data_IF_977452846145
#
_entry.id   IF_977452846145
#
_cell.length_a   1.000
_cell.length_b   1.000
_cell.length_c   1.000
_cell.angle_alpha   90.00
_cell.angle_beta   90.00
_cell.angle_gamma   90.00
#
_symmetry.space_group_name_H-M   'P 1'
#
loop_
_entity.id
_entity.type
_entity.pdbx_description
1 polymer ?
#
# COMPACT_ATOMS: atom_id res chain seq x y z
N UNK A 1 5.75 15.37 41.22
CA UNK A 1 6.11 15.00 39.34
C UNK A 1 4.54 15.15 38.87
N UNK A 2 4.58 16.38 38.43
CA UNK A 2 2.94 16.64 37.80
C UNK A 2 2.68 15.83 36.98
N UNK A 3 1.40 15.01 36.75
CA UNK A 3 0.99 14.53 35.54
C UNK A 3 0.75 15.54 34.50
N UNK A 4 1.07 15.65 33.59
CA UNK A 4 0.99 16.43 32.26
C UNK A 4 -0.47 16.30 32.26
N UNK A 5 -1.51 17.15 32.17
CA UNK A 5 -3.04 17.60 31.57
C UNK A 5 -2.62 16.58 29.85
N UNK A 6 -3.33 15.43 30.12
CA UNK A 6 -4.18 15.49 28.80
C UNK A 6 -4.52 16.34 28.03
N UNK A 7 -4.01 16.72 27.31
CA UNK A 7 -4.72 18.35 26.64
C UNK A 7 -4.71 17.50 25.08
N UNK A 8 -6.29 17.36 24.88
CA UNK A 8 -6.58 17.40 23.27
C UNK A 8 -7.06 15.89 22.44
N UNK A 9 -8.01 15.77 23.49
CA UNK A 9 -8.57 14.05 22.43
C UNK A 9 -9.01 13.71 21.12
N UNK A 10 -9.23 14.96 20.91
CA UNK A 10 -9.52 14.84 19.17
C UNK A 10 -8.64 15.10 18.15
N UNK A 11 -7.68 15.17 18.38
CA UNK A 11 -6.18 15.20 17.21
C UNK A 11 -4.64 14.72 18.37
N UNK A 12 -4.67 15.52 19.09
CA UNK A 12 -3.39 14.45 19.86
C UNK A 12 -3.80 13.52 21.02
N UNK A 13 -2.28 12.46 20.90
CA UNK A 13 -0.82 12.51 20.20
C UNK A 13 -1.19 12.34 18.71
N UNK A 14 -2.61 11.17 18.44
CA UNK A 14 -2.78 10.24 17.64
C UNK A 14 -3.71 10.52 16.44
N UNK A 15 -4.43 11.25 17.12
CA UNK A 15 -5.55 11.21 15.76
C UNK A 15 -5.97 11.77 15.09
N UNK A 16 -4.92 13.05 14.70
CA UNK A 16 -4.84 14.25 14.12
C UNK A 16 -4.81 13.64 12.58
N UNK A 17 -3.83 12.14 12.53
CA UNK A 17 -3.67 11.23 10.90
C UNK A 17 -5.01 11.27 10.48
N UNK A 18 -6.02 11.08 11.01
CA UNK A 18 -7.24 10.89 10.36
C UNK A 18 -7.97 12.12 9.95
N UNK A 19 -7.71 13.18 9.92
CA UNK A 19 -8.32 14.77 9.44
C UNK A 19 -7.79 14.76 8.49
N UNK A 20 -8.64 15.65 7.58
CA UNK A 20 -8.00 16.00 6.17
C UNK A 20 -7.14 16.81 6.08
N UNK A 21 -7.29 18.37 7.13
CA UNK A 21 -6.62 19.07 7.02
C UNK A 21 -5.07 18.91 7.70
N UNK A 22 -4.75 17.66 8.16
CA UNK A 22 -3.54 16.96 8.78
C UNK A 22 -2.92 16.45 8.85
N UNK A 23 -3.55 15.29 7.99
CA UNK A 23 -2.91 13.46 7.68
C UNK A 23 -3.25 12.98 6.30
N UNK A 24 -3.62 11.91 6.42
CA UNK A 24 -3.67 10.82 5.41
C UNK A 24 -4.48 10.04 5.32
N UNK A 25 -5.28 10.06 6.24
CA UNK A 25 -6.30 8.82 6.69
C UNK A 25 -4.79 7.47 7.33
N UNK A 26 -6.28 6.53 6.81
CA UNK A 26 -5.56 4.82 7.53
C UNK A 26 -4.83 4.46 6.02
N UNK A 27 -5.45 4.90 5.19
CA UNK A 27 -4.42 4.27 3.68
C UNK A 27 -3.32 4.83 3.79
N UNK A 28 -2.50 6.36 4.17
CA UNK A 28 -1.86 6.63 3.86
C UNK A 28 -0.71 6.58 5.20
N UNK A 29 -1.41 5.74 6.03
CA UNK A 29 -0.45 5.43 7.63
C UNK A 29 -0.33 4.28 7.15
N UNK A 30 -1.05 3.05 6.82
CA UNK A 30 -0.26 1.71 7.10
C UNK A 30 -0.16 1.36 5.54
N UNK A 31 -0.63 1.70 4.23
CA UNK A 31 -0.33 1.28 2.91
C UNK A 31 1.00 1.66 2.36
N UNK A 32 1.60 2.57 2.96
CA UNK A 32 3.21 2.64 2.62
C UNK A 32 4.01 1.29 3.45
N UNK A 33 3.71 0.63 4.53
CA UNK A 33 4.14 -0.59 5.45
C UNK A 33 3.63 -1.75 4.06
N UNK A 34 2.04 -1.84 4.12
CA UNK A 34 1.62 -3.19 3.63
C UNK A 34 1.53 -3.28 2.25
N UNK A 35 1.66 -2.46 1.53
CA UNK A 35 1.65 -2.18 0.22
C UNK A 35 3.16 -2.67 -0.59
N UNK A 36 4.65 -2.08 -0.07
CA UNK A 36 5.84 -1.88 -0.14
C UNK A 36 6.32 -3.68 -1.11
N UNK A 37 5.82 -4.27 -0.24
CA UNK A 37 6.52 -5.79 -0.81
C UNK A 37 5.73 -6.10 -2.14
N UNK A 38 4.80 -5.33 -2.38
CA UNK A 38 3.84 -5.52 -3.99
C UNK A 38 4.65 -4.41 -4.61
N UNK A 39 5.05 -3.51 -4.28
CA UNK A 39 5.75 -2.56 -5.18
C UNK A 39 6.82 -3.04 -5.50
N UNK A 40 8.19 -3.60 -4.50
CA UNK A 40 8.95 -4.36 -4.47
C UNK A 40 9.08 -5.41 -5.27
N UNK A 41 7.84 -6.02 -5.66
CA UNK A 41 8.26 -7.50 -6.17
C UNK A 41 7.65 -7.53 -7.54
N UNK A 42 6.86 -6.37 -8.01
CA UNK A 42 6.31 -6.51 -9.01
C UNK A 42 6.81 -5.42 -10.03
N UNK A 43 7.43 -4.12 -9.43
CA UNK A 43 8.09 -3.09 -10.52
C UNK A 43 6.58 -2.52 -10.67
N UNK A 44 5.60 -1.74 -10.25
CA UNK A 44 4.26 -1.62 -10.84
C UNK A 44 4.52 -0.53 -12.39
N UNK A 45 5.20 0.41 -11.55
CA UNK A 45 4.92 1.65 -12.28
C UNK A 45 4.43 2.53 -11.61
N UNK A 46 3.38 3.15 -12.76
CA UNK A 46 2.18 3.43 -12.57
C UNK A 46 1.07 3.02 -12.64
N UNK A 47 -0.35 3.14 -11.76
CA UNK A 47 -1.62 2.97 -12.39
C UNK A 47 -1.57 3.45 -13.45
N UNK A 48 -2.91 2.65 -14.10
CA UNK A 48 -3.90 3.47 -15.79
C UNK A 48 -4.77 3.90 -14.80
N UNK A 49 -5.73 2.91 -14.21
CA UNK A 49 -7.23 3.65 -13.09
C UNK A 49 -6.62 3.49 -11.63
N UNK A 50 -6.96 4.09 -11.16
CA UNK A 50 -8.02 4.12 -9.26
C UNK A 50 -9.35 3.82 -9.25
N UNK A 51 -9.78 3.16 -8.60
CA UNK A 51 -11.35 3.15 -8.03
C UNK A 51 -11.54 3.09 -6.45
N UNK A 52 -12.05 3.90 -5.70
CA UNK A 52 -13.13 3.62 -5.03
C UNK A 52 -14.05 2.84 -4.79
N UNK A 53 -14.17 1.58 -4.09
CA UNK A 53 -15.64 0.67 -4.54
C UNK A 53 -16.05 0.92 -3.20
N UNK A 54 -15.56 0.85 -2.11
CA UNK A 54 -16.29 1.27 -0.98
C UNK A 54 -15.57 2.39 -0.20
N UNK A 55 -16.50 3.37 0.30
CA UNK A 55 -16.12 4.21 1.30
C UNK A 55 -17.18 4.48 2.62
N UNK A 56 -16.58 3.87 3.65
CA UNK A 56 -17.80 4.04 4.85
C UNK A 56 -17.63 5.32 5.70
N UNK A 57 -18.05 6.23 5.69
CA UNK A 57 -17.89 7.41 6.81
C UNK A 57 -17.02 8.25 6.37
N UNK A 58 -16.97 8.90 4.68
CA UNK A 58 -16.14 10.23 4.72
C UNK A 58 -16.80 11.52 5.09
N UNK A 59 -16.33 12.29 5.31
CA UNK A 59 -16.72 13.39 6.23
C UNK A 59 -15.80 14.50 5.61
N UNK A 60 -16.04 15.85 5.89
CA UNK A 60 -16.12 17.18 5.43
C UNK A 60 -14.71 17.64 6.24
N UNK A 61 -14.43 16.85 7.03
CA UNK A 61 -12.87 17.09 8.34
C UNK A 61 -12.41 16.01 8.19
N UNK A 62 -12.81 14.68 8.53
CA UNK A 62 -11.88 13.53 8.15
C UNK A 62 -12.37 12.37 7.02
N UNK A 63 -11.02 11.67 7.15
CA UNK A 63 -10.99 10.41 6.47
C UNK A 63 -11.68 9.34 6.88
N UNK A 64 -11.75 8.15 5.91
CA UNK A 64 -13.72 7.12 6.05
C UNK A 64 -12.71 6.17 6.88
N UNK A 65 -13.61 5.95 8.00
CA UNK A 65 -13.38 4.55 9.19
C UNK A 65 -13.48 3.30 8.45
N UNK A 66 -13.33 3.21 7.20
CA UNK A 66 -13.15 2.09 6.06
C UNK A 66 -13.04 2.25 5.10
N UNK A 67 -12.92 1.58 3.70
CA UNK A 67 -12.78 1.50 2.45
C UNK A 67 -12.00 0.32 1.97
N UNK A 68 -12.81 -0.06 0.24
CA UNK A 68 -12.16 -0.88 -0.60
C UNK A 68 -11.74 0.12 -2.02
N UNK A 69 -10.32 -0.15 -1.97
CA UNK A 69 -9.91 0.81 -3.37
C UNK A 69 -9.54 0.04 -4.03
N UNK A 70 -9.43 -0.08 -5.36
CA UNK A 70 -8.69 -0.40 -6.51
C UNK A 70 -7.72 0.22 -7.24
N UNK A 71 -6.40 -0.69 -7.33
CA UNK A 71 -5.80 0.25 -8.90
C UNK A 71 -5.21 -0.91 -9.93
N UNK A 72 -5.38 -0.45 -10.90
CA UNK A 72 -5.35 -1.42 -12.25
C UNK A 72 -4.09 -1.58 -12.79
N UNK A 73 -2.50 -1.78 -12.72
CA UNK A 73 -1.92 -1.70 -13.61
C UNK A 73 -1.73 -2.07 -14.65
N UNK A 74 -0.88 -1.77 -15.62
CA UNK A 74 -1.06 -2.26 -17.01
C UNK A 74 0.39 -3.29 -17.36
N UNK A 75 0.27 -4.02 -18.24
CA UNK A 75 1.46 -5.45 -18.23
C UNK A 75 2.75 -4.07 -18.79
N UNK A 76 3.60 -5.13 -18.87
CA UNK A 76 5.20 -4.35 -19.26
C UNK A 76 5.82 -5.52 -20.14
N UNK A 77 7.19 -5.74 -20.46
CA UNK A 77 7.69 -6.76 -21.45
C UNK A 77 7.74 -8.18 -20.18
N UNK A 78 7.81 -7.35 -19.02
CA UNK A 78 8.26 -8.67 -18.07
C UNK A 78 7.53 -9.25 -17.18
N UNK A 79 6.04 -8.66 -17.26
CA UNK A 79 5.19 -9.25 -16.75
C UNK A 79 3.66 -8.75 -17.16
N UNK A 80 2.20 -9.81 -17.02
CA UNK A 80 1.46 -8.88 -17.67
C UNK A 80 0.24 -7.95 -16.67
N UNK A 81 -0.41 -7.07 -16.89
CA UNK A 81 -1.04 -6.32 -16.17
C UNK A 81 -1.79 -6.81 -15.09
N UNK A 82 -2.06 -6.14 -14.14
CA UNK A 82 -2.88 -6.77 -12.55
C UNK A 82 -3.29 -5.76 -12.33
N UNK A 83 -4.43 -6.18 -11.53
CA UNK A 83 -4.75 -5.27 -9.58
C UNK A 83 -4.89 -5.23 -8.75
N UNK A 84 -4.27 -4.65 -7.85
CA UNK A 84 -3.91 -4.06 -6.71
C UNK A 84 -5.37 -3.39 -5.64
N UNK A 85 -5.96 -4.78 -4.92
CA UNK A 85 -7.05 -4.09 -4.06
C UNK A 85 -6.54 -4.01 -2.73
N UNK A 86 -6.79 -2.92 -1.82
CA UNK A 86 -7.50 -2.49 -0.17
C UNK A 86 -8.20 -2.72 -0.05
N UNK A 87 -7.88 -3.17 1.36
CA UNK A 87 -9.06 -3.66 2.09
C UNK A 87 -8.93 -3.11 3.83
N UNK A 88 -9.61 -2.06 4.33
CA UNK A 88 -9.31 -1.23 5.54
C UNK A 88 -10.56 -0.86 6.54
N UNK A 89 -10.41 -0.62 7.60
CA UNK A 89 -11.42 -0.02 8.27
C UNK A 89 -12.30 -1.33 8.88
N UNK A 90 -13.05 -1.61 9.61
CA UNK A 90 -14.24 -1.92 10.61
C UNK A 90 -15.34 -2.77 9.99
N UNK A 91 -15.90 -2.01 8.69
CA UNK A 91 -16.93 -2.60 8.15
C UNK A 91 -16.52 -3.52 7.27
N UNK A 92 -15.17 -3.73 6.56
CA UNK A 92 -14.42 -4.83 6.06
C UNK A 92 -15.20 -6.11 6.80
N UNK A 93 -15.39 -5.90 7.81
CA UNK A 93 -15.93 -6.67 9.04
C UNK A 93 -17.43 -7.27 9.01
N UNK A 94 -17.94 -8.47 8.49
CA UNK A 94 -19.07 -8.98 9.02
C UNK A 94 -19.11 -9.85 10.24
N UNK A 95 -19.92 -9.89 10.85
CA UNK A 95 -20.73 -10.80 11.98
C UNK A 95 -21.19 -11.99 11.72
N UNK A 96 -20.78 -13.28 11.21
CA UNK A 96 -21.36 -14.40 10.56
C UNK A 96 -22.67 -14.93 11.43
N UNK A 97 -22.96 -15.59 11.20
CA UNK A 97 -24.08 -16.06 11.97
C UNK A 97 -24.53 -16.36 13.45
N UNK A 98 -22.80 -16.59 14.02
CA UNK A 98 -22.54 -17.32 15.34
C UNK A 98 -21.89 -16.21 15.85
N UNK A 99 -21.90 -14.77 15.58
CA UNK A 99 -20.80 -13.87 16.54
C UNK A 99 -19.55 -13.84 15.96
N UNK A 100 -19.14 -14.19 14.57
CA UNK A 100 -17.56 -14.18 14.89
C UNK A 100 -17.51 -12.83 13.62
N UNK A 101 -16.64 -12.03 13.77
CA UNK A 101 -15.95 -11.07 13.05
C UNK A 101 -15.30 -11.66 11.88
N UNK A 102 -15.71 -11.66 10.47
CA UNK A 102 -14.97 -12.05 9.65
C UNK A 102 -14.72 -10.80 8.37
N UNK A 103 -13.56 -11.25 7.44
CA UNK A 103 -13.17 -10.10 6.75
C UNK A 103 -14.16 -10.12 5.62
N UNK A 104 -13.44 -9.07 4.46
CA UNK A 104 -14.44 -9.14 3.31
C UNK A 104 -14.44 -10.59 2.87
N UNK A 105 -15.73 -10.78 2.10
CA UNK A 105 -16.22 -12.54 1.79
C UNK A 105 -14.50 -13.08 0.87
N UNK A 106 -14.72 -12.43 0.04
CA UNK A 106 -13.71 -12.44 -1.08
C UNK A 106 -12.49 -12.69 -0.79
N UNK A 107 -11.77 -12.43 0.43
CA UNK A 107 -11.02 -12.79 1.26
C UNK A 107 -10.74 -13.92 1.99
N UNK A 108 -12.01 -14.30 2.24
CA UNK A 108 -11.91 -15.17 2.90
C UNK A 108 -12.25 -16.85 1.86
N UNK A 109 -12.58 -16.25 0.28
CA UNK A 109 -12.30 -17.22 -0.62
C UNK A 109 -11.61 -17.20 -0.93
N UNK A 110 -10.76 -16.45 -1.40
CA UNK A 110 -9.20 -16.49 -1.48
C UNK A 110 -8.23 -17.32 -0.58
N UNK A 111 -8.39 -16.95 0.41
CA UNK A 111 -7.51 -17.86 1.50
C UNK A 111 -8.24 -19.32 1.64
N UNK A 112 -9.30 -19.73 1.24
CA UNK A 112 -9.24 -21.58 0.77
C UNK A 112 -9.40 -21.59 2.47
N UNK A 113 -9.70 -21.62 3.20
CA UNK A 113 -9.98 -21.58 4.66
C UNK A 113 -8.50 -21.18 5.51
N UNK A 114 -7.44 -21.22 4.77
CA UNK A 114 -6.02 -20.50 5.49
C UNK A 114 -6.63 -19.51 6.54
N UNK A 115 -5.72 -19.26 8.01
CA UNK A 115 -5.70 -18.41 8.28
C UNK A 115 -5.10 -17.23 8.47
N UNK A 116 -6.36 -15.89 7.86
CA UNK A 116 -5.75 -14.85 7.83
C UNK A 116 -5.08 -14.03 8.71
N UNK A 117 -4.24 -13.21 8.85
CA UNK A 117 -3.42 -12.10 10.22
C UNK A 117 -3.96 -11.00 9.86
N UNK A 118 -3.99 -10.08 10.88
CA UNK A 118 -4.70 -8.85 11.05
C UNK A 118 -4.78 -8.04 9.84
N UNK A 119 -2.95 -7.86 9.25
CA UNK A 119 -2.60 -7.44 8.03
C UNK A 119 -1.50 -8.65 7.12
N UNK A 120 -1.39 -7.94 5.90
CA UNK A 120 -0.91 -8.68 5.03
C UNK A 120 -0.98 -8.46 3.64
N UNK A 121 -0.73 -9.15 2.67
CA UNK A 121 -0.99 -9.16 1.66
C UNK A 121 -1.59 -11.02 0.89
N UNK A 122 -1.97 -11.02 -0.13
CA UNK A 122 -2.62 -12.33 -0.72
C UNK A 122 -2.19 -11.71 -2.21
N UNK A 123 -1.09 -12.89 -2.83
CA UNK A 123 -0.51 -12.70 -4.30
C UNK A 123 -1.52 -13.75 -5.01
N UNK A 124 -2.71 -13.58 -5.54
CA UNK A 124 -3.45 -14.45 -6.08
C UNK A 124 -2.49 -14.98 -7.52
N UNK A 125 -1.87 -15.76 -7.76
CA UNK A 125 -1.14 -16.61 -8.85
C UNK A 125 -2.53 -17.30 -9.96
N UNK A 126 -2.54 -18.03 -10.78
CA UNK A 126 -2.65 -18.71 -11.59
C UNK A 126 -3.13 -20.07 -11.78
N UNK A 127 -2.15 -20.53 -10.60
CA UNK A 127 -2.66 -22.11 -10.04
C UNK A 127 -2.39 -21.90 -8.53
N UNK A 128 -1.74 -20.89 -7.83
CA UNK A 128 -1.44 -20.76 -6.40
C UNK A 128 -2.06 -19.38 -5.63
N UNK A 129 -2.63 -18.95 -4.65
CA UNK A 129 -2.15 -17.68 -4.19
C UNK A 129 -0.76 -17.95 -2.76
N UNK A 130 -0.03 -16.73 -2.46
CA UNK A 130 1.30 -16.98 -1.79
C UNK A 130 0.48 -15.42 -0.83
N UNK A 131 0.43 -16.44 0.03
CA UNK A 131 -0.03 -15.19 1.72
C UNK A 131 1.37 -15.22 2.21
N UNK A 132 0.66 -13.38 2.53
CA UNK A 132 2.30 -13.02 2.99
C UNK A 132 0.95 -11.90 4.51
N UNK A 133 1.70 -12.47 5.63
CA UNK A 133 1.69 -12.09 7.00
C UNK A 133 2.17 -10.74 7.21
N UNK A 134 1.46 -9.83 8.29
CA UNK A 134 1.97 -8.59 8.99
C UNK A 134 2.34 -7.38 7.96
N UNK A 135 2.23 -6.18 7.96
CA UNK A 135 2.52 -4.98 7.33
C UNK A 135 4.26 -4.82 6.82
N UNK A 136 4.73 -5.60 7.26
CA UNK A 136 6.67 -5.65 7.07
C UNK A 136 6.37 -7.04 5.98
N UNK A 137 6.01 -7.90 5.61
CA UNK A 137 6.37 -8.96 5.35
C UNK A 137 6.98 -10.61 6.35
N UNK A 138 6.89 -10.59 7.60
CA UNK A 138 6.78 -10.95 8.36
C UNK A 138 6.90 -12.72 8.71
N UNK A 139 6.56 -13.27 7.39
CA UNK A 139 5.91 -14.30 6.88
C UNK A 139 5.44 -14.76 5.44
N UNK A 140 5.48 -15.72 4.56
CA UNK A 140 5.26 -15.74 3.22
C UNK A 140 4.72 -16.86 3.30
N UNK A 141 3.93 -18.01 2.93
CA UNK A 141 3.59 -19.14 2.25
C UNK A 141 2.60 -19.01 1.52
N UNK A 142 2.49 -20.27 0.36
CA UNK A 142 1.65 -20.64 -0.86
C UNK A 142 0.50 -21.70 0.28
N UNK A 143 -0.67 -21.21 -0.64
CA UNK A 143 -2.00 -21.63 0.00
C UNK A 143 -2.30 -22.12 -1.69
N UNK A 144 -3.25 -23.37 -1.10
CA UNK A 144 -3.12 -24.04 0.07
C UNK A 144 -1.80 -25.26 0.59
N UNK A 145 -1.67 -25.40 1.77
CA UNK A 145 -0.06 -25.90 2.28
C UNK A 145 0.31 -26.99 1.81
N UNK A 146 -0.41 -27.79 1.02
CA UNK A 146 0.52 -29.11 -0.04
C UNK A 146 0.80 -28.65 -1.20
N UNK A 147 0.53 -27.39 -1.90
CA UNK A 147 1.41 -26.58 -2.57
C UNK A 147 2.61 -26.07 -2.50
N UNK A 148 2.36 -25.17 -0.96
CA UNK A 148 3.70 -24.48 -0.56
C UNK A 148 5.30 -25.78 -0.33
N UNK A 149 4.46 -26.98 0.46
CA UNK A 149 5.31 -28.22 0.77
C UNK A 149 6.06 -28.77 -0.97
N UNK A 150 5.16 -28.91 -1.92
CA UNK A 150 5.82 -29.03 -3.32
C UNK A 150 6.50 -28.53 -3.50
N UNK A 151 6.52 -27.13 -3.81
CA UNK A 151 7.36 -25.84 -4.23
C UNK A 151 8.73 -26.24 -3.42
N UNK A 152 8.82 -26.61 -2.09
CA UNK A 152 9.60 -26.61 -0.94
C UNK A 152 10.49 -27.45 -1.22
N UNK A 153 10.20 -28.80 -1.79
CA UNK A 153 10.43 -30.27 -2.11
C UNK A 153 11.13 -29.90 -3.31
N UNK A 154 10.71 -29.36 -4.63
CA UNK A 154 11.63 -29.11 -5.42
C UNK A 154 12.76 -28.22 -5.33
N UNK A 155 12.52 -26.97 -4.11
CA UNK A 155 13.44 -26.31 -4.56
C UNK A 155 14.77 -27.16 -3.69
N UNK A 156 14.21 -27.62 -2.61
CA UNK A 156 15.47 -28.57 -2.28
C UNK A 156 16.21 -29.54 -2.99
N UNK A 157 15.05 -30.22 -3.87
CA UNK A 157 16.10 -31.26 -4.63
C UNK A 157 17.16 -30.73 -5.28
N UNK A 158 16.54 -29.22 -5.68
CA UNK A 158 17.30 -28.38 -7.14
C UNK A 158 18.35 -27.69 -6.67
N UNK A 159 18.40 -26.78 -5.31
CA UNK A 159 19.47 -25.94 -5.00
C UNK A 159 19.68 -26.54 -3.62
N UNK A 160 19.29 -27.24 -2.98
CA UNK A 160 19.62 -28.19 -1.30
C UNK A 160 19.26 -27.17 -0.69
N UNK A 161 18.28 -26.37 -0.69
CA UNK A 161 17.82 -25.71 0.51
C UNK A 161 15.76 -25.40 -0.04
N UNK A 162 15.68 -25.32 0.98
CA UNK A 162 13.72 -25.58 0.82
C UNK A 162 12.76 -23.71 0.37
N UNK A 163 14.46 -23.02 0.90
CA UNK A 163 13.95 -21.25 0.01
C UNK A 163 14.40 -21.27 -1.18
N UNK A 164 13.94 -20.54 -2.23
CA UNK A 164 14.30 -19.74 -3.15
C UNK A 164 15.81 -18.95 -2.61
N UNK A 165 16.53 -18.62 -3.47
CA UNK A 165 17.83 -18.02 -3.42
C UNK A 165 17.93 -16.62 -2.98
N UNK A 166 18.53 -16.11 -2.18
CA UNK A 166 18.64 -14.94 -2.38
C UNK A 166 19.02 -13.82 -2.87
N UNK A 167 18.18 -13.01 -3.13
CA UNK A 167 18.70 -11.72 -4.82
C UNK A 167 18.48 -10.78 -4.05
N UNK A 168 18.64 -10.27 -2.50
CA UNK A 168 19.29 -9.04 -2.62
C UNK A 168 19.54 -8.97 -1.12
N UNK A 169 21.06 -8.85 -0.87
CA UNK A 169 22.47 -8.33 0.22
C UNK A 169 21.20 -7.92 1.15
N UNK A 170 21.83 -8.79 2.47
CA UNK A 170 20.83 -8.23 3.58
C UNK A 170 21.32 -6.64 4.26
N UNK A 171 20.10 -6.52 4.13
CA UNK A 171 20.06 -4.71 4.52
C UNK A 171 21.47 -4.44 5.78
N UNK A 172 22.08 -3.27 5.54
CA UNK A 172 23.25 -3.25 7.14
C UNK A 172 21.84 -2.12 8.20
N UNK A 173 20.75 -1.85 7.85
CA UNK A 173 19.93 -1.00 8.44
C UNK A 173 19.50 0.22 7.92
N UNK A 174 18.65 0.77 7.61
CA UNK A 174 17.77 1.89 7.00
C UNK A 174 18.41 3.43 7.05
N UNK A 175 18.68 3.21 8.52
CA UNK A 175 19.33 4.30 9.44
C UNK A 175 20.55 4.33 8.57
N UNK A 176 21.61 3.37 8.88
CA UNK A 176 22.86 3.31 7.82
C UNK A 176 23.28 3.81 6.44
N UNK A 177 22.06 2.95 6.09
CA UNK A 177 22.39 3.19 4.70
C UNK A 177 22.10 4.52 4.06
N UNK A 178 21.10 5.33 5.20
CA UNK A 178 20.76 6.66 4.46
C UNK A 178 22.06 7.86 5.00
N UNK A 179 23.05 7.08 6.17
CA UNK A 179 24.14 7.54 6.51
C UNK A 179 25.18 7.76 5.35
N UNK A 180 25.55 6.46 5.06
CA UNK A 180 26.41 5.93 4.20
C UNK A 180 25.98 7.14 3.02
N UNK A 181 25.01 7.03 2.54
CA UNK A 181 24.64 8.16 1.40
C UNK A 181 24.77 9.12 1.38
N UNK A 182 24.38 9.62 2.26
CA UNK A 182 24.90 11.24 2.66
C UNK A 182 25.69 11.84 3.00
N UNK A 183 26.81 11.12 3.62
CA UNK A 183 28.23 11.23 3.34
C UNK A 183 28.90 10.51 2.06
N UNK A 184 28.22 10.24 1.60
CA UNK A 184 29.23 10.07 -0.23
C UNK A 184 29.82 8.66 -0.35
N UNK A 185 30.07 7.92 1.04
CA UNK A 185 30.43 6.52 0.78
C UNK A 185 29.74 5.47 0.11
N UNK A 186 28.37 6.02 -0.46
CA UNK A 186 27.53 5.04 -1.20
C UNK A 186 26.28 6.10 -2.46
N UNK A 187 26.59 6.02 -3.13
CA UNK A 187 25.14 6.61 -3.94
C UNK A 187 23.90 7.34 -3.65
N UNK A 188 23.57 8.14 -3.71
CA UNK A 188 22.19 8.88 -3.31
C UNK A 188 21.07 7.72 -3.21
N UNK A 189 21.02 6.80 -4.32
CA UNK A 189 20.00 6.05 -4.07
C UNK A 189 20.45 4.68 -3.85
N UNK A 190 21.56 4.06 -2.90
CA UNK A 190 21.57 3.57 -2.76
C UNK A 190 21.04 2.72 -1.39
N UNK A 191 20.09 3.59 -0.47
CA UNK A 191 19.13 3.41 0.43
C UNK A 191 18.14 2.33 -0.31
N UNK A 192 17.15 1.74 0.56
CA UNK A 192 15.99 0.56 -0.22
C UNK A 192 14.78 1.62 -0.21
N UNK A 193 14.81 2.18 0.47
CA UNK A 193 13.70 3.10 0.49
C UNK A 193 14.23 5.00 -0.16
N UNK A 194 14.90 4.94 -0.89
CA UNK A 194 15.16 6.15 -1.87
C UNK A 194 14.08 6.98 -2.69
N UNK A 195 14.40 8.35 -2.91
CA UNK A 195 13.07 9.11 -3.04
C UNK A 195 12.63 8.43 -4.91
N UNK A 196 13.43 7.05 -5.67
CA UNK A 196 13.55 7.50 -7.08
C UNK A 196 11.99 5.94 -6.98
N UNK A 197 12.11 5.55 -5.33
CA UNK A 197 11.45 3.99 -5.36
C UNK A 197 9.90 4.59 -4.26
N UNK A 198 10.10 5.40 -3.40
CA UNK A 198 9.12 6.02 -1.94
C UNK A 198 8.42 6.89 -2.69
N UNK A 199 9.14 7.84 -3.86
CA UNK A 199 8.06 9.20 -4.30
C UNK A 199 6.79 8.62 -5.44
N UNK A 200 7.36 7.84 -6.57
CA UNK A 200 6.30 7.23 -7.13
C UNK A 200 5.12 6.17 -6.19
N UNK A 201 5.68 5.55 -5.22
CA UNK A 201 5.06 4.95 -4.52
C UNK A 201 4.25 5.25 -3.61
N UNK A 202 4.35 6.52 -2.68
CA UNK A 202 3.71 7.13 -1.85
C UNK A 202 2.99 8.39 -3.04
N UNK A 203 2.96 9.09 -4.09
CA UNK A 203 2.10 9.07 -5.51
C UNK A 203 0.81 8.12 -5.46
N UNK A 204 1.01 7.28 -5.70
CA UNK A 204 0.63 5.85 -6.35
C UNK A 204 -0.54 5.49 -4.88
N UNK A 205 -0.38 5.48 -3.44
CA UNK A 205 -1.05 5.89 -2.48
C UNK A 205 -1.69 6.32 -2.46
N UNK A 206 -1.59 7.70 -2.34
CA UNK A 206 -2.41 9.34 -2.60
C UNK A 206 -3.56 9.31 -3.58
N UNK A 207 -3.52 8.46 -4.73
CA UNK A 207 -4.18 8.60 -5.24
C UNK A 207 -5.46 7.90 -5.18
N UNK A 208 -5.39 6.85 -3.93
CA UNK A 208 -6.50 6.37 -3.38
C UNK A 208 -7.24 6.90 -2.37
N UNK A 209 -6.21 7.89 -1.84
CA UNK A 209 -7.04 9.31 -0.94
C UNK A 209 -7.81 10.34 -1.79
N UNK A 210 -7.50 10.56 -2.73
CA UNK A 210 -8.43 11.55 -4.27
C UNK A 210 -9.51 10.47 -4.18
N UNK A 211 -9.64 9.55 -4.83
CA UNK A 211 -10.72 8.43 -4.96
C UNK A 211 -11.49 8.06 -4.03
N UNK A 212 -11.26 8.65 -2.94
CA UNK A 212 -12.35 8.16 -1.69
C UNK A 212 -13.37 9.59 -1.94
N UNK A 213 -12.98 10.35 -2.56
CA UNK A 213 -14.27 11.77 -2.92
C UNK A 213 -14.72 11.23 -3.87
N UNK A 214 -14.91 10.14 -4.48
CA UNK A 214 -15.15 9.88 -5.87
C UNK A 214 -15.83 8.55 -6.16
N UNK A 215 -16.43 7.91 -4.92
CA UNK A 215 -17.06 6.28 -4.59
C UNK A 215 -17.78 5.85 -5.99
N UNK A 216 -17.84 4.84 -6.84
CA UNK A 216 -17.79 4.02 -8.42
C UNK A 216 -17.55 4.96 -9.19
N UNK A 217 -16.65 5.59 -9.17
CA UNK A 217 -15.95 6.29 -10.64
C UNK A 217 -14.40 5.69 -10.38
N UNK A 218 -14.68 5.38 -11.83
CA UNK A 218 -13.04 4.62 -12.08
C UNK A 218 -12.58 5.74 -12.72
N UNK A 219 -11.15 6.17 -12.45
CA UNK A 219 -10.50 7.65 -12.47
C UNK A 219 -9.31 6.53 -13.38
N UNK A 220 -9.23 7.58 -14.53
CA UNK A 220 -8.09 7.30 -16.05
C UNK A 220 -6.43 7.72 -15.35
N UNK A 221 -5.77 7.36 -14.68
CA UNK A 221 -4.69 8.25 -14.14
C UNK A 221 -3.71 8.21 -15.79
N UNK A 222 -2.93 9.86 -15.62
CA UNK A 222 -1.45 9.75 -16.33
C UNK A 222 -0.34 9.88 -15.41
N UNK A 223 0.28 9.33 -15.14
CA UNK A 223 1.60 9.22 -14.40
C UNK A 223 2.36 10.11 -14.58
N UNK A 224 2.76 10.33 -15.82
CA UNK A 224 3.98 11.13 -16.21
C UNK A 224 3.50 12.34 -16.08
N UNK A 225 2.40 12.64 -16.13
CA UNK A 225 1.65 14.32 -16.35
C UNK A 225 1.01 14.83 -14.77
N UNK A 226 0.92 13.60 -13.92
CA UNK A 226 0.60 13.60 -12.56
C UNK A 226 -1.08 14.43 -12.81
N UNK A 227 -1.67 13.70 -13.49
CA UNK A 227 -3.34 14.18 -13.62
C UNK A 227 -4.08 13.07 -14.00
N UNK A 228 -5.17 13.13 -13.87
CA UNK A 228 -6.84 12.15 -14.49
C UNK A 228 -6.85 12.59 -15.36
N UNK A 229 -7.20 11.70 -16.88
CA UNK A 229 -7.54 12.15 -17.91
C UNK A 229 -8.99 12.44 -18.08
N UNK A 230 -10.04 12.01 -17.29
CA UNK A 230 -11.31 11.58 -17.25
C UNK A 230 -12.32 12.54 -16.17
N UNK A 231 -11.32 13.36 -15.31
CA UNK A 231 -12.03 14.18 -13.92
C UNK A 231 -11.29 15.55 -13.68
N UNK A 232 -11.95 16.60 -14.45
CA UNK A 232 -10.97 17.52 -13.68
C UNK A 232 -11.30 18.31 -12.05
N UNK A 233 -12.40 17.84 -11.61
CA UNK A 233 -12.86 17.39 -10.22
C UNK A 233 -11.40 16.91 -9.35
N UNK A 234 -11.21 15.74 -10.24
CA UNK A 234 -10.09 14.68 -9.27
C UNK A 234 -8.68 15.43 -9.41
N UNK A 235 -8.57 16.44 -10.53
CA UNK A 235 -7.73 17.25 -10.88
C UNK A 235 -7.29 18.57 -10.02
N UNK A 236 -8.40 18.79 -9.27
CA UNK A 236 -8.00 19.95 -8.19
C UNK A 236 -7.74 19.21 -7.03
N UNK A 237 -7.62 18.33 -6.71
CA UNK A 237 -6.72 17.53 -5.92
C UNK A 237 -5.80 17.24 -5.65
N UNK A 238 -4.94 16.74 -6.36
CA UNK A 238 -3.09 16.45 -7.29
C UNK A 238 -2.82 17.85 -6.55
N UNK A 239 -2.92 18.77 -6.40
CA UNK A 239 -2.32 19.79 -6.52
C UNK A 239 -3.14 21.09 -5.72
N UNK A 240 -2.40 21.84 -4.83
CA UNK A 240 -2.89 23.12 -4.02
C UNK A 240 -2.31 24.08 -4.75
N UNK A 241 -2.80 25.10 -4.19
CA UNK A 241 -2.04 26.39 -4.59
C UNK A 241 -1.52 26.82 -3.18
N UNK A 242 -0.14 26.94 -3.59
CA UNK A 242 0.91 27.33 -2.58
C UNK A 242 0.47 28.77 -2.06
N UNK A 243 0.78 29.17 -1.17
CA UNK A 243 0.74 31.03 -0.59
C UNK A 243 2.43 31.02 -1.23
N UNK A 244 1.90 33.07 -2.07
CA UNK A 244 2.61 33.13 -3.12
C UNK A 244 4.25 33.39 -2.90
N UNK A 245 4.51 33.57 -1.31
CA UNK A 245 6.14 33.54 -0.78
C UNK A 245 6.74 32.27 -0.81
N UNK A 246 5.62 31.28 -0.99
CA UNK A 246 6.18 29.64 -0.47
C UNK A 246 6.13 28.95 -2.28
N UNK A 247 5.43 29.64 -2.91
CA UNK A 247 5.57 28.83 -4.47
C UNK A 247 6.89 28.54 -4.94
N UNK A 248 7.21 27.05 -4.57
CA UNK A 248 8.17 26.21 -5.43
C UNK A 248 7.86 25.48 -6.59
N UNK A 249 8.50 26.34 -7.70
CA UNK A 249 7.72 26.51 -9.38
C UNK A 249 9.49 25.49 -9.21
N UNK A 250 8.66 24.09 -9.24
CA UNK A 250 9.56 23.35 -9.50
C UNK A 250 9.35 23.47 -11.18
N UNK A 251 10.53 23.91 -11.94
CA UNK A 251 10.67 23.95 -13.14
C UNK A 251 10.85 22.36 -13.65
N UNK A 252 10.03 22.17 -14.83
CA UNK A 252 9.55 21.08 -15.43
C UNK A 252 11.11 21.42 -16.41
N UNK A 253 12.02 20.25 -16.09
CA UNK A 253 13.45 20.41 -16.98
C UNK A 253 12.82 19.73 -18.37
#
# INVERSE_FOLDING_TARGET
MGRAKKRGDAYLPFNWRGWLDFGGGALADMACHTMDSIFMSLDPGYPTHVEALNVDTLTDAAFPKGSTLKWTFGPTDKRPGFDVYWYDGTDNAYTDKNGKPRRHERLEEIAQGAELANSGNLYVGTENTLLVTGDYGDSSRIIPHEAHRAVAMELKEKTGDHRPARVYEPSIGHHTEFREAAIGNKPYDYPGSNFKYAGPFTETIQLGNVCLHFPGKKLAWDGPNLSFKNSRKANSLINKEYRKEWDFKLSKA
#
